data_IF_570388175912
#
_entry.id   IF_570388175912
#
_cell.length_a   1.000
_cell.length_b   1.000
_cell.length_c   1.000
_cell.angle_alpha   90.00
_cell.angle_beta   90.00
_cell.angle_gamma   90.00
#
_symmetry.space_group_name_H-M   'P 1'
#
loop_
_entity.id
_entity.type
_entity.pdbx_description
1 polymer ?
#
# COMPACT_ATOMS: atom_id res chain seq x y z
N UNK A 1 11.72 13.48 -22.15
CA UNK A 1 10.81 12.48 -22.58
C UNK A 1 9.86 12.47 -23.47
N UNK A 2 8.48 13.39 -22.98
CA UNK A 2 7.00 14.20 -23.01
C UNK A 2 7.28 14.48 -24.60
N UNK A 3 8.42 15.40 -24.40
CA UNK A 3 8.40 15.93 -25.92
C UNK A 3 9.00 15.41 -27.36
N UNK A 4 9.97 14.25 -26.65
CA UNK A 4 10.02 13.30 -27.72
C UNK A 4 9.18 12.04 -27.96
N UNK A 5 8.56 12.08 -27.13
CA UNK A 5 7.79 10.75 -27.60
C UNK A 5 6.40 11.59 -28.40
N UNK A 6 6.42 13.02 -28.35
CA UNK A 6 4.93 13.67 -28.95
C UNK A 6 5.66 13.84 -30.44
N UNK A 7 6.81 14.30 -30.31
CA UNK A 7 7.79 14.25 -31.87
C UNK A 7 7.80 13.05 -33.10
N UNK A 8 7.95 12.16 -31.90
CA UNK A 8 8.08 10.66 -32.65
C UNK A 8 6.94 10.29 -33.07
N UNK A 9 5.88 9.99 -32.33
CA UNK A 9 4.52 10.41 -33.12
C UNK A 9 3.80 10.36 -34.07
N UNK A 10 4.35 11.69 -35.07
CA UNK A 10 4.41 11.62 -36.46
C UNK A 10 5.26 11.23 -36.83
N UNK A 11 6.13 10.31 -36.80
CA UNK A 11 7.38 9.45 -37.28
C UNK A 11 6.56 7.87 -37.18
N UNK A 12 6.49 8.06 -36.01
CA UNK A 12 6.58 6.49 -35.98
C UNK A 12 5.99 6.44 -34.40
N UNK A 13 4.35 5.66 -34.39
CA UNK A 13 3.33 5.69 -33.78
C UNK A 13 4.03 4.58 -32.67
N UNK A 14 4.07 3.25 -33.17
CA UNK A 14 4.83 2.23 -32.18
C UNK A 14 6.09 2.91 -31.22
N UNK A 15 7.07 3.67 -31.89
CA UNK A 15 8.23 3.82 -31.28
C UNK A 15 8.23 5.06 -29.97
N UNK A 16 6.65 5.84 -30.59
CA UNK A 16 6.40 6.84 -29.58
C UNK A 16 5.75 6.19 -28.68
N UNK A 17 5.31 5.19 -28.79
CA UNK A 17 4.11 4.48 -27.47
C UNK A 17 5.81 3.91 -26.40
N UNK A 18 6.35 3.48 -27.46
CA UNK A 18 7.78 2.54 -26.29
C UNK A 18 8.57 4.24 -25.33
N UNK A 19 8.72 4.82 -25.97
CA UNK A 19 8.88 5.99 -25.35
C UNK A 19 8.06 6.61 -24.36
N UNK A 20 6.74 6.82 -24.71
CA UNK A 20 5.98 7.11 -24.20
C UNK A 20 5.55 6.49 -22.26
N UNK A 21 5.78 5.40 -22.73
CA UNK A 21 5.64 3.99 -21.49
C UNK A 21 6.89 4.03 -20.83
N UNK A 22 8.35 4.23 -21.12
CA UNK A 22 9.28 4.16 -20.58
C UNK A 22 9.30 5.93 -19.79
N UNK A 23 8.58 6.64 -20.36
CA UNK A 23 8.75 8.42 -19.99
C UNK A 23 7.51 8.06 -18.25
N UNK A 24 6.49 7.48 -18.49
CA UNK A 24 5.20 7.06 -17.43
C UNK A 24 6.18 6.20 -16.49
N UNK A 25 6.65 5.34 -16.96
CA UNK A 25 7.60 4.03 -15.90
C UNK A 25 8.46 5.09 -14.85
N UNK A 26 8.64 5.83 -15.56
CA UNK A 26 9.77 7.07 -14.54
C UNK A 26 9.20 7.70 -14.31
N UNK A 27 8.29 8.47 -14.78
CA UNK A 27 7.05 9.56 -14.05
C UNK A 27 5.69 9.40 -14.17
N UNK A 28 4.87 8.94 -13.23
CA UNK A 28 3.39 8.40 -13.62
C UNK A 28 2.57 10.18 -14.05
N UNK A 29 3.37 10.65 -14.06
CA UNK A 29 2.20 12.24 -13.81
C UNK A 29 2.36 12.78 -15.45
N UNK A 30 3.25 12.16 -16.37
CA UNK A 30 2.94 12.05 -17.91
C UNK A 30 2.02 11.38 -18.22
N UNK A 31 2.05 11.86 -19.59
CA UNK A 31 0.68 11.01 -20.41
C UNK A 31 0.93 9.81 -20.35
N UNK A 32 -0.51 9.48 -19.94
CA UNK A 32 -0.59 7.73 -20.18
C UNK A 32 -0.45 7.17 -21.84
N UNK A 33 0.33 6.09 -21.80
CA UNK A 33 0.15 4.89 -23.14
C UNK A 33 -0.81 4.78 -23.63
N UNK A 34 -0.92 4.42 -24.73
CA UNK A 34 -2.13 4.24 -25.41
C UNK A 34 -2.93 2.42 -25.16
N UNK A 35 -1.89 2.31 -25.00
CA UNK A 35 -1.68 0.60 -24.88
C UNK A 35 -2.12 0.45 -23.16
N UNK A 36 -2.85 -0.29 -22.13
CA UNK A 36 -2.79 0.03 -21.14
C UNK A 36 -1.58 -0.99 -20.54
N UNK A 37 -1.07 -0.27 -19.49
CA UNK A 37 0.28 -1.24 -18.61
C UNK A 37 -0.17 -2.63 -18.52
N UNK A 38 0.51 -3.55 -18.70
CA UNK A 38 0.48 -5.24 -18.36
C UNK A 38 0.75 -5.08 -16.98
N UNK A 39 -0.40 -5.64 -16.14
CA UNK A 39 0.15 -4.96 -14.75
C UNK A 39 1.20 -6.22 -14.07
N UNK A 40 2.05 -5.53 -13.91
CA UNK A 40 3.83 -6.15 -13.01
C UNK A 40 3.39 -6.48 -11.73
N UNK A 41 3.90 -7.64 -11.58
CA UNK A 41 3.08 -8.58 -10.27
C UNK A 41 4.32 -7.95 -9.50
N UNK A 42 4.00 -8.18 -8.06
CA UNK A 42 4.82 -7.80 -7.01
C UNK A 42 5.86 -9.22 -6.88
N UNK A 43 7.01 -9.55 -7.40
CA UNK A 43 7.79 -10.69 -7.16
C UNK A 43 8.35 -11.17 -6.32
N UNK A 44 9.00 -12.27 -6.18
CA UNK A 44 9.44 -12.68 -4.72
C UNK A 44 10.94 -12.21 -4.47
N UNK A 45 10.99 -10.88 -3.50
CA UNK A 45 12.14 -9.98 -3.17
C UNK A 45 12.44 -10.87 -2.01
N UNK A 46 13.38 -11.99 -1.88
CA UNK A 46 14.14 -13.21 -0.94
C UNK A 46 15.17 -12.16 0.24
N UNK A 47 14.57 -10.57 0.38
CA UNK A 47 15.51 -9.88 1.27
C UNK A 47 14.60 -9.56 2.54
N UNK A 48 15.51 -9.41 3.78
CA UNK A 48 15.08 -9.35 4.92
C UNK A 48 14.22 -8.17 5.53
N UNK A 49 12.79 -8.16 5.51
CA UNK A 49 12.02 -6.81 5.63
C UNK A 49 13.00 -5.73 6.37
N UNK A 50 14.09 -5.99 7.32
CA UNK A 50 14.57 -4.79 7.80
C UNK A 50 15.55 -4.15 6.77
N UNK A 51 16.35 -5.01 5.61
CA UNK A 51 17.16 -4.15 4.47
C UNK A 51 15.90 -3.80 3.46
N UNK A 52 14.95 -3.87 2.97
CA UNK A 52 13.81 -3.02 2.67
C UNK A 52 13.11 -2.18 2.98
N UNK A 53 13.13 -2.00 4.72
CA UNK A 53 12.86 -0.65 5.47
C UNK A 53 14.47 0.50 5.20
N UNK A 54 15.53 -0.45 5.27
CA UNK A 54 16.27 0.82 5.07
C UNK A 54 16.77 1.05 4.23
N UNK A 55 16.72 0.46 3.20
CA UNK A 55 16.63 0.76 1.52
C UNK A 55 15.70 1.63 1.09
N UNK A 56 14.44 1.47 1.86
CA UNK A 56 13.36 2.73 1.46
C UNK A 56 13.67 4.03 2.28
N UNK A 57 13.82 3.96 3.42
CA UNK A 57 14.29 4.77 4.48
C UNK A 57 15.50 5.63 4.09
N UNK A 58 16.44 5.03 3.55
CA UNK A 58 17.35 6.11 3.14
C UNK A 58 17.74 6.58 1.29
N UNK A 59 16.47 6.35 0.66
CA UNK A 59 15.95 6.67 -0.64
C UNK A 59 16.12 8.19 -0.85
N UNK A 60 16.77 8.39 -1.35
CA UNK A 60 16.83 10.07 -1.88
C UNK A 60 17.77 10.63 -0.42
N UNK A 61 18.57 10.15 0.08
CA UNK A 61 19.77 10.43 1.63
C UNK A 61 18.53 11.54 2.35
N UNK A 62 17.49 11.03 2.39
CA UNK A 62 17.03 12.12 3.65
C UNK A 62 17.80 11.96 5.19
N UNK A 63 18.07 13.12 5.38
CA UNK A 63 18.41 13.34 7.16
C UNK A 63 17.34 12.66 7.72
N UNK A 64 18.11 12.58 8.88
CA UNK A 64 16.69 11.63 10.24
C UNK A 64 15.64 12.67 9.89
N UNK A 65 15.83 14.08 10.06
CA UNK A 65 14.58 15.35 10.23
C UNK A 65 13.85 14.80 9.26
N UNK A 66 13.97 14.83 7.55
CA UNK A 66 13.53 14.56 6.53
C UNK A 66 12.83 13.18 6.98
N UNK A 67 12.85 11.79 7.12
CA UNK A 67 12.24 10.75 7.41
C UNK A 67 11.17 11.31 8.99
N UNK A 68 11.55 11.87 9.77
CA UNK A 68 10.55 12.44 10.23
C UNK A 68 9.30 13.08 10.05
N UNK A 69 9.58 14.08 9.33
CA UNK A 69 8.55 14.94 8.59
C UNK A 69 7.31 14.00 7.23
N UNK A 70 8.74 13.57 6.58
CA UNK A 70 7.70 11.96 5.90
C UNK A 70 6.47 11.21 6.46
N UNK A 71 7.45 10.66 8.01
CA UNK A 71 6.34 9.70 8.55
C UNK A 71 5.23 10.43 9.52
N UNK A 72 5.19 12.26 9.60
CA UNK A 72 4.11 12.15 9.90
C UNK A 72 2.90 13.13 9.01
N UNK A 73 3.85 13.39 7.28
CA UNK A 73 2.83 13.37 6.65
C UNK A 73 1.59 12.08 6.54
N UNK A 74 2.76 11.12 6.55
CA UNK A 74 1.85 9.29 6.26
C UNK A 74 1.07 9.48 7.53
N UNK A 75 1.40 9.68 8.36
CA UNK A 75 0.28 9.59 9.92
C UNK A 75 -0.80 10.84 9.75
N UNK A 76 -1.03 11.62 8.92
CA UNK A 76 -1.88 12.79 8.78
C UNK A 76 -2.53 12.18 7.89
N UNK A 77 -1.85 11.69 6.79
CA UNK A 77 -3.15 11.28 5.35
C UNK A 77 -3.83 10.03 6.26
N UNK A 78 -3.16 8.96 6.74
CA UNK A 78 -4.24 8.09 7.55
C UNK A 78 -4.90 8.49 8.56
N UNK A 79 -5.97 9.46 7.86
CA UNK A 79 -7.08 10.11 8.66
C UNK A 79 -8.63 9.77 7.98
N UNK A 80 -9.58 9.09 8.86
CA UNK A 80 -10.76 9.19 8.33
C UNK A 80 -11.31 10.19 7.76
N UNK A 81 -12.19 10.44 6.89
CA UNK A 81 -13.08 11.67 6.91
C UNK A 81 -12.21 12.90 6.29
N UNK A 82 -11.35 13.50 6.67
CA UNK A 82 -10.09 14.39 6.37
C UNK A 82 -9.83 14.59 5.19
N UNK A 83 -9.49 13.55 4.42
CA UNK A 83 -8.07 12.75 3.90
C UNK A 83 -8.57 12.58 2.36
N UNK A 84 -8.72 12.94 1.39
CA UNK A 84 -9.68 12.62 0.09
C UNK A 84 -8.57 11.06 -0.27
N UNK A 85 -9.35 9.73 -0.61
CA UNK A 85 -9.05 8.73 -0.68
C UNK A 85 -7.58 8.74 -1.77
N UNK A 86 -7.57 9.45 -2.60
CA UNK A 86 -6.02 9.38 -3.21
C UNK A 86 -4.80 10.11 -2.46
N UNK A 87 -4.39 10.34 -1.47
CA UNK A 87 -3.54 10.56 -0.13
C UNK A 87 -3.64 9.32 0.57
N UNK A 88 -4.76 8.91 1.37
CA UNK A 88 -4.99 8.11 2.18
C UNK A 88 -4.23 6.90 1.33
N UNK A 89 -4.36 6.32 0.38
CA UNK A 89 -4.05 5.34 -0.11
C UNK A 89 -2.41 5.20 -0.57
N UNK A 90 -2.30 6.74 -0.90
CA UNK A 90 -0.22 6.43 -1.27
C UNK A 90 0.00 6.71 0.26
N UNK A 91 -0.46 7.28 1.06
CA UNK A 91 -0.02 7.00 2.42
C UNK A 91 0.04 5.48 3.39
N UNK A 92 -1.59 4.78 2.58
CA UNK A 92 -0.69 3.01 2.79
C UNK A 92 0.31 2.59 2.04
N UNK A 93 0.22 3.09 0.28
CA UNK A 93 1.64 2.52 0.42
C UNK A 93 3.12 3.26 0.64
N UNK A 94 2.88 3.90 1.12
CA UNK A 94 4.53 4.50 1.59
C UNK A 94 4.42 3.90 3.19
N UNK A 95 3.77 3.69 3.64
CA UNK A 95 3.97 3.14 5.30
C UNK A 95 4.69 1.50 4.47
N UNK A 96 4.13 0.52 3.99
CA UNK A 96 3.68 -0.89 3.60
C UNK A 96 5.86 -0.52 2.75
N UNK A 97 5.82 0.48 2.17
CA UNK A 97 7.06 0.97 1.46
C UNK A 97 8.19 0.79 2.82
N UNK A 98 7.78 1.72 3.60
CA UNK A 98 8.91 2.30 4.75
C UNK A 98 8.89 1.29 5.80
N UNK A 99 8.39 0.21 6.10
CA UNK A 99 8.27 -1.15 7.17
C UNK A 99 9.03 -2.06 6.67
N UNK A 100 8.70 -1.73 4.96
CA UNK A 100 10.13 -2.91 4.41
C UNK A 100 9.41 -4.06 3.74
N UNK A 101 7.58 -4.16 3.15
CA UNK A 101 7.07 -4.56 2.43
C UNK A 101 6.91 -3.96 1.01
N UNK A 102 6.55 -4.92 0.13
CA UNK A 102 6.10 -4.83 -1.12
C UNK A 102 4.71 -4.23 -0.85
N UNK A 103 4.73 -2.91 -1.60
CA UNK A 103 3.45 -2.45 -1.64
C UNK A 103 2.97 -1.44 -3.18
N UNK A 104 2.22 -1.41 -3.72
CA UNK A 104 1.56 -0.76 -4.75
C UNK A 104 -0.05 -0.49 -4.90
N UNK A 105 -0.63 0.66 -6.14
CA UNK A 105 -1.66 0.50 -6.05
C UNK A 105 -2.23 0.46 -6.92
N UNK A 106 -2.84 -1.20 -7.40
CA UNK A 106 -3.08 -1.28 -8.71
C UNK A 106 -4.55 -0.59 -9.09
N UNK A 107 -5.34 -0.22 -8.31
CA UNK A 107 -6.47 0.54 -9.19
C UNK A 107 -5.71 2.26 -10.09
N UNK A 108 -4.96 2.52 -8.97
CA UNK A 108 -4.27 4.52 -9.64
C UNK A 108 -3.37 3.59 -11.07
N UNK A 109 -2.67 2.66 -10.73
CA UNK A 109 -1.49 2.49 -11.26
C UNK A 109 -1.51 1.92 -12.59
N UNK A 110 -2.66 1.15 -12.53
CA UNK A 110 -3.50 -0.40 -14.00
C UNK A 110 -4.97 0.03 -14.41
N UNK A 111 -5.49 0.73 -13.02
CA UNK A 111 -6.73 1.01 -13.27
C UNK A 111 -7.76 -0.50 -13.31
N UNK A 112 -7.24 -1.21 -12.58
CA UNK A 112 -8.15 -2.28 -12.32
C UNK A 112 -7.22 -3.29 -10.97
N UNK A 113 -7.94 -3.80 -9.97
CA UNK A 113 -7.10 -4.91 -8.89
C UNK A 113 -7.55 -3.49 -7.31
N UNK A 114 -7.02 -4.00 -6.31
CA UNK A 114 -6.99 -3.24 -5.21
C UNK A 114 -6.88 -1.45 -4.83
N UNK A 115 -7.52 -1.19 -4.17
CA UNK A 115 -6.51 0.40 -3.71
C UNK A 115 -5.16 -0.26 -3.18
N UNK A 116 -4.76 -1.04 -2.69
CA UNK A 116 -3.49 -1.48 -2.21
C UNK A 116 -3.41 -2.50 -2.29
N UNK A 117 -2.13 -3.21 -2.49
CA UNK A 117 -1.72 -4.30 -2.71
C UNK A 117 -0.61 -4.29 -2.47
N UNK A 118 0.11 -5.19 -0.95
CA UNK A 118 1.30 -5.44 -0.36
C UNK A 118 1.46 -7.31 -0.48
N UNK A 119 2.50 -6.79 -0.51
CA UNK A 119 3.34 -8.62 -0.37
C UNK A 119 4.70 -8.54 1.42
N UNK A 120 4.13 -9.87 1.81
CA UNK A 120 4.55 -9.93 3.28
C UNK A 120 5.96 -10.28 2.84
N UNK A 121 6.91 -10.32 3.72
CA UNK A 121 7.84 -11.34 3.94
C UNK A 121 7.68 -12.74 4.54
N UNK A 122 7.93 -14.00 3.53
CA UNK A 122 7.65 -15.04 3.91
C UNK A 122 5.82 -15.21 3.14
N UNK A 123 5.76 -14.46 2.18
CA UNK A 123 4.61 -14.95 0.73
C UNK A 123 3.44 -14.49 0.77
N UNK A 124 3.20 -14.03 2.53
CA UNK A 124 1.30 -13.80 2.33
C UNK A 124 1.00 -12.25 1.33
N UNK A 125 0.17 -12.13 0.69
CA UNK A 125 -0.11 -11.11 0.43
C UNK A 125 -1.38 -10.33 1.39
N UNK A 126 -1.55 -9.03 1.62
CA UNK A 126 -2.97 -7.95 1.68
C UNK A 126 -3.48 -7.59 0.64
N UNK A 127 -4.87 -7.73 0.34
CA UNK A 127 -5.38 -7.59 -0.64
C UNK A 127 -6.47 -6.19 -0.31
N UNK A 128 -5.75 -5.11 0.43
CA UNK A 128 -6.78 -3.84 1.12
C UNK A 128 -7.60 -3.08 0.00
N UNK A 129 -8.63 -2.67 0.72
CA UNK A 129 -9.71 -1.77 -0.23
C UNK A 129 -9.80 -0.45 1.20
N UNK A 130 -9.71 0.80 0.96
CA UNK A 130 -9.46 1.89 1.40
C UNK A 130 -10.72 2.52 1.60
N UNK A 131 -11.51 2.74 3.10
CA UNK A 131 -12.71 3.33 2.89
C UNK A 131 -12.83 4.41 4.02
N UNK A 132 -11.98 4.69 3.77
CA UNK A 132 -11.29 6.43 4.62
C UNK A 132 -12.39 7.39 4.70
N UNK A 133 -12.96 8.04 3.70
CA UNK A 133 -14.34 8.56 3.43
C UNK A 133 -15.80 8.26 4.09
N UNK A 134 -15.83 6.66 4.31
CA UNK A 134 -16.79 6.41 4.85
C UNK A 134 -17.53 7.24 5.86
N UNK A 135 -18.74 6.92 5.90
CA UNK A 135 -20.09 8.33 6.61
C UNK A 135 -20.64 7.21 7.08
N UNK A 136 -20.46 5.74 7.05
CA UNK A 136 -21.83 5.32 7.57
C UNK A 136 -21.89 4.74 9.27
N UNK A 137 -23.00 4.81 9.56
CA UNK A 137 -23.03 4.79 11.24
C UNK A 137 -23.83 2.80 11.60
N UNK A 138 -24.28 2.03 10.61
CA UNK A 138 -25.00 0.89 10.64
C UNK A 138 -23.92 0.20 10.68
N UNK A 139 -22.57 -0.26 10.45
CA UNK A 139 -21.42 -0.85 9.46
C UNK A 139 -20.78 -0.73 8.31
N UNK A 140 -20.49 -1.63 8.01
CA UNK A 140 -19.70 -1.29 6.59
C UNK A 140 -20.81 -1.88 5.93
N UNK A 141 -21.11 -1.49 5.20
CA UNK A 141 -22.05 -0.85 3.37
C UNK A 141 -21.58 -2.69 2.57
N UNK A 142 -22.74 -2.87 2.11
CA UNK A 142 -22.69 -4.56 1.20
C UNK A 142 -21.83 -3.71 -0.62
N UNK A 143 -21.95 -2.29 -0.62
CA UNK A 143 -21.11 -2.05 -1.45
C UNK A 143 -19.35 -1.83 -1.56
N UNK A 144 -19.15 -1.59 -0.50
CA UNK A 144 -17.72 -1.46 0.22
C UNK A 144 -16.98 -3.13 0.07
N UNK A 145 -18.11 -3.86 1.07
CA UNK A 145 -17.26 -5.56 1.00
C UNK A 145 -17.32 -5.89 -0.38
N UNK A 146 -18.27 -5.36 -1.09
CA UNK A 146 -18.81 -5.71 -2.83
C UNK A 146 -17.44 -5.32 -3.59
N UNK A 147 -17.09 -4.04 -3.35
CA UNK A 147 -15.47 -4.04 -3.88
C UNK A 147 -14.19 -4.62 -3.40
N UNK A 148 -14.53 -4.78 -2.02
CA UNK A 148 -13.40 -5.91 -1.50
C UNK A 148 -13.35 -7.18 -2.44
N UNK A 149 -14.88 -7.53 -2.29
CA UNK A 149 -14.84 -9.03 -3.32
C UNK A 149 -14.40 -8.73 -4.62
N UNK A 150 -14.69 -7.83 -5.85
CA UNK A 150 -14.13 -7.70 -6.65
C UNK A 150 -12.08 -7.44 -6.61
N UNK A 151 -12.15 -7.07 -5.55
CA UNK A 151 -10.48 -6.69 -5.44
C UNK A 151 -9.86 -8.50 -5.28
N UNK A 152 -10.25 -9.28 -4.82
CA UNK A 152 -10.04 -10.53 -4.06
C UNK A 152 -10.05 -11.23 -5.58
N UNK A 153 -11.62 -11.16 -6.74
CA UNK A 153 -11.26 -12.21 -7.87
C UNK A 153 -10.10 -11.57 -8.54
N UNK A 154 -9.99 -10.61 -8.97
CA UNK A 154 -8.71 -9.57 -9.56
C UNK A 154 -7.70 -10.33 -8.87
N UNK A 155 -7.06 -10.40 -7.65
CA UNK A 155 -6.20 -11.19 -6.89
C UNK A 155 -5.97 -12.45 -7.50
N UNK A 156 -6.86 -13.30 -7.82
CA UNK A 156 -7.07 -14.63 -7.55
C UNK A 156 -6.52 -14.72 -9.42
N UNK A 157 -7.07 -13.86 -10.01
CA UNK A 157 -6.87 -14.12 -11.80
C UNK A 157 -5.35 -13.46 -11.63
N UNK A 158 -5.08 -12.76 -11.40
CA UNK A 158 -3.52 -12.19 -11.46
C UNK A 158 -2.55 -13.32 -10.73
N UNK A 159 -2.55 -13.92 -9.79
CA UNK A 159 -1.54 -14.44 -8.88
C UNK A 159 -1.84 -16.29 -8.65
N UNK A 160 -3.01 -16.30 -9.38
CA UNK A 160 -4.12 -18.07 -8.76
C UNK A 160 -4.34 -17.88 -7.33
N UNK A 161 -5.67 -19.53 -7.59
CA UNK A 161 -6.39 -19.13 -6.29
C UNK A 161 -5.24 -19.96 -5.00
N UNK A 162 -4.44 -20.43 -5.52
CA UNK A 162 -3.27 -20.56 -4.61
C UNK A 162 -2.83 -20.03 -3.43
N UNK A 163 -2.41 -18.94 -4.27
CA UNK A 163 -1.22 -17.56 -3.76
C UNK A 163 -2.20 -17.39 -2.22
N UNK A 164 -1.54 -17.36 -0.93
CA UNK A 164 -1.84 -16.86 0.14
C UNK A 164 -2.18 -15.62 0.53
N UNK A 165 -3.35 -15.07 0.73
CA UNK A 165 -3.89 -13.62 0.69
C UNK A 165 -4.88 -13.49 2.55
N UNK A 166 -4.71 -12.25 2.32
CA UNK A 166 -5.51 -11.53 3.85
C UNK A 166 -6.68 -10.91 2.95
N UNK A 167 -7.91 -10.51 3.03
CA UNK A 167 -8.49 -9.54 2.74
C UNK A 167 -8.54 -8.35 3.69
N UNK A 168 -8.03 -7.08 3.13
CA UNK A 168 -8.33 -5.83 4.37
C UNK A 168 -8.90 -4.97 3.66
N UNK A 169 -10.28 -4.61 4.62
CA UNK A 169 -10.45 -3.50 4.83
C UNK A 169 -10.16 -2.33 5.93
N UNK A 170 -9.69 -0.87 5.04
CA UNK A 170 -9.82 -0.14 5.98
C UNK A 170 -11.11 0.63 6.25
N UNK A 171 -11.54 1.04 7.52
CA UNK A 171 -12.92 1.61 7.77
C UNK A 171 -13.03 2.01 8.47
N UNK A 172 -13.89 2.66 9.45
CA UNK A 172 -14.22 3.35 10.56
C UNK A 172 -14.71 2.51 11.70
N UNK A 173 -15.53 1.91 11.00
CA UNK A 173 -16.64 0.16 11.97
C UNK A 173 -15.62 -0.90 11.44
N UNK A 174 -16.28 -2.00 12.28
CA UNK A 174 -15.50 -3.04 12.28
C UNK A 174 -16.31 -4.11 11.83
N UNK A 175 -17.84 -4.11 11.85
CA UNK A 175 -18.58 -5.16 11.62
C UNK A 175 -19.74 -4.90 10.59
N UNK A 176 -20.08 -5.94 10.06
CA UNK A 176 -21.28 -6.20 8.61
C UNK A 176 -22.54 -5.51 9.10
N UNK A 177 -22.79 -4.35 7.96
CA UNK A 177 -24.03 -3.62 7.42
C UNK A 177 -25.10 -4.62 7.55
N UNK A 178 -26.51 -4.24 7.97
CA UNK A 178 -27.70 -4.90 7.61
C UNK A 178 -28.08 -5.50 6.29
N UNK A 179 -27.37 -5.03 5.38
CA UNK A 179 -27.76 -5.65 4.02
C UNK A 179 -26.23 -6.45 3.42
N UNK A 180 -25.31 -6.44 4.10
CA UNK A 180 -23.93 -6.64 3.52
C UNK A 180 -23.74 -8.19 3.89
N UNK A 181 -22.37 -8.59 3.12
CA UNK A 181 -22.32 -10.33 3.72
C UNK A 181 -21.11 -10.35 4.08
N UNK A 182 -20.78 -10.67 4.94
CA UNK A 182 -19.17 -10.79 5.52
C UNK A 182 -18.28 -11.86 4.54
N UNK A 183 -17.07 -11.10 4.20
CA UNK A 183 -15.94 -11.96 3.49
C UNK A 183 -15.55 -12.68 4.52
N UNK A 184 -15.40 -14.22 3.74
CA UNK A 184 -14.28 -14.94 4.79
C UNK A 184 -12.88 -14.34 5.44
N UNK A 185 -12.21 -14.55 6.25
CA UNK A 185 -10.91 -14.40 6.89
C UNK A 185 -10.56 -12.63 6.84
N UNK A 186 -12.05 -12.23 6.51
CA UNK A 186 -11.59 -10.34 6.06
C UNK A 186 -11.04 -9.69 7.59
N UNK A 187 -10.28 -8.96 7.50
CA UNK A 187 -9.88 -8.43 8.61
C UNK A 187 -10.07 -7.15 8.24
N UNK A 188 -10.32 -5.99 9.47
CA UNK A 188 -10.42 -4.37 9.34
C UNK A 188 -9.44 -3.87 10.25
N UNK A 189 -8.66 -2.94 9.50
CA UNK A 189 -7.97 -1.80 10.34
C UNK A 189 -9.19 -0.43 10.40
N UNK A 190 -9.69 -1.05 11.90
CA UNK A 190 -10.74 0.02 12.27
C UNK A 190 -10.50 1.52 12.08
N UNK A 191 -10.97 2.22 12.82
CA UNK A 191 -10.74 3.49 13.49
C UNK A 191 -9.49 3.53 14.74
N UNK A 192 -9.58 2.57 15.57
CA UNK A 192 -8.52 2.34 16.89
C UNK A 192 -7.15 1.64 16.05
N UNK A 193 -7.71 1.16 15.52
CA UNK A 193 -6.53 0.22 15.19
C UNK A 193 -5.71 0.89 13.77
N UNK A 194 -6.09 2.07 13.47
CA UNK A 194 -5.31 2.91 12.33
C UNK A 194 -4.79 4.07 13.52
N UNK A 195 -5.37 4.36 14.47
CA UNK A 195 -4.64 5.18 15.24
C UNK A 195 -3.24 4.23 16.12
N UNK A 196 -3.43 3.58 16.14
CA UNK A 196 -2.15 2.81 16.92
C UNK A 196 -1.07 2.08 16.11
N UNK A 197 -1.42 2.37 14.40
CA UNK A 197 -0.73 1.77 12.78
C UNK A 197 0.08 3.17 13.37
N UNK A 198 -0.71 4.63 12.63
CA UNK A 198 -0.07 5.16 12.39
C UNK A 198 1.06 6.18 13.08
N UNK A 199 0.63 5.51 15.08
CA UNK A 199 1.35 6.12 16.09
C UNK A 199 2.95 5.41 15.86
N UNK A 200 2.55 3.77 15.88
CA UNK A 200 3.73 3.01 15.71
C UNK A 200 4.50 3.32 14.68
N UNK A 201 4.08 3.65 13.45
CA UNK A 201 4.99 3.91 12.34
C UNK A 201 5.75 5.39 12.15
N UNK A 202 5.03 6.09 13.47
CA UNK A 202 5.71 7.44 13.34
C UNK A 202 6.88 7.15 14.43
N UNK A 203 6.75 6.38 15.51
CA UNK A 203 7.62 5.88 16.94
C UNK A 203 8.61 5.25 16.22
N UNK A 204 8.31 3.82 15.28
CA UNK A 204 9.42 3.48 14.30
C UNK A 204 10.14 4.04 13.34
N UNK A 205 10.14 5.45 12.75
CA UNK A 205 10.88 6.10 11.93
C UNK A 205 11.64 7.41 12.78
N UNK A 206 11.04 7.94 13.94
CA UNK A 206 11.96 8.79 14.94
C UNK A 206 13.12 7.84 15.99
N UNK A 207 12.86 6.57 15.63
CA UNK A 207 13.89 5.19 16.47
C UNK A 207 14.71 5.11 15.52
N UNK A 208 14.44 5.39 13.71
CA UNK A 208 15.12 4.83 12.88
C UNK A 208 16.80 5.87 12.22
N UNK A 209 17.05 6.58 13.14
CA UNK A 209 18.49 7.12 13.22
C UNK A 209 19.33 6.49 12.18
N UNK A 210 20.78 7.40 11.83
CA UNK A 210 21.37 6.19 11.19
C UNK A 210 22.47 5.19 11.88
N UNK A 211 22.52 5.75 13.29
CA UNK A 211 23.03 4.17 14.03
C UNK A 211 21.96 3.16 13.13
N UNK A 212 20.64 3.08 14.01
CA UNK A 212 19.79 2.37 13.27
C UNK A 212 19.53 1.26 12.61
N UNK A 213 19.74 2.49 11.08
CA UNK A 213 20.01 2.32 10.15
C UNK A 213 20.84 1.37 9.13
N UNK A 214 22.33 2.32 10.35
CA UNK A 214 23.53 1.42 9.98
C UNK A 214 23.46 0.12 9.98
N UNK A 215 22.96 -0.82 10.77
CA UNK A 215 22.45 -1.93 11.78
C UNK A 215 21.07 -2.69 11.01
N UNK A 216 20.81 -3.79 9.83
CA UNK A 216 19.50 -4.57 9.92
C UNK A 216 19.11 -5.25 11.47
N UNK A 217 20.16 -5.43 12.03
CA UNK A 217 19.49 -6.26 13.10
C UNK A 217 18.72 -5.37 14.13
N UNK A 218 19.10 -4.17 14.41
CA UNK A 218 18.49 -3.10 15.10
C UNK A 218 17.45 -2.43 14.22
N UNK A 219 17.57 -2.52 13.15
CA UNK A 219 16.04 -2.00 12.45
C UNK A 219 15.06 -2.95 12.36
N UNK A 220 14.94 -4.00 12.68
CA UNK A 220 14.38 -5.57 12.83
C UNK A 220 14.01 -5.46 14.44
N UNK A 221 14.59 -5.03 15.11
CA UNK A 221 14.34 -4.75 16.89
C UNK A 221 13.45 -3.74 16.92
N UNK A 222 13.33 -2.76 16.22
CA UNK A 222 12.69 -1.60 16.13
C UNK A 222 11.07 -1.67 15.43
N UNK A 223 11.26 -2.38 14.05
CA UNK A 223 10.30 -3.28 13.65
C UNK A 223 9.58 -3.75 14.85
N UNK A 224 9.76 -4.88 15.10
CA UNK A 224 9.57 -5.58 16.22
C UNK A 224 9.11 -4.95 17.47
N UNK A 225 9.73 -4.05 17.96
CA UNK A 225 9.24 -3.32 19.24
C UNK A 225 8.08 -2.23 18.54
N UNK A 226 7.58 -1.75 17.32
CA UNK A 226 6.57 -0.76 16.91
C UNK A 226 5.40 -2.31 16.82
N UNK A 227 5.34 -3.35 16.84
CA UNK A 227 4.53 -4.64 15.99
C UNK A 227 4.36 -4.27 14.50
N UNK A 228 5.85 -4.19 13.89
CA UNK A 228 5.38 -3.33 12.53
C UNK A 228 5.90 -4.83 11.83
N UNK A 229 6.57 -5.73 12.30
CA UNK A 229 7.03 -7.23 11.69
C UNK A 229 5.89 -7.70 10.62
N UNK A 230 6.04 -8.60 9.94
CA UNK A 230 5.35 -9.21 9.08
C UNK A 230 4.72 -10.39 9.78
N UNK A 231 5.12 -10.78 10.95
CA UNK A 231 4.71 -12.09 11.97
C UNK A 231 3.77 -11.66 12.77
N UNK A 232 3.87 -9.77 13.02
CA UNK A 232 3.05 -8.92 14.09
C UNK A 232 2.12 -8.15 13.69
N UNK A 233 1.97 -7.76 12.38
CA UNK A 233 1.41 -6.42 11.59
C UNK A 233 -0.01 -7.07 11.84
N UNK A 234 -0.49 -7.93 11.63
CA UNK A 234 -1.85 -8.37 11.38
C UNK A 234 -2.84 -8.58 12.73
N UNK A 235 -1.92 -9.28 13.11
CA UNK A 235 -2.96 -9.34 14.95
C UNK A 235 -2.36 -8.08 15.51
N UNK A 236 -1.69 -7.23 15.29
CA UNK A 236 -1.57 -5.55 16.17
C UNK A 236 -2.23 -4.58 15.63
N UNK A 237 -2.81 -4.74 14.10
CA UNK A 237 -2.97 -3.44 13.63
C UNK A 237 -4.62 -4.33 12.38
N UNK A 238 -5.33 -5.05 13.29
CA UNK A 238 -6.54 -5.70 12.74
C UNK A 238 -7.24 -6.26 13.49
N UNK A 239 -8.25 -6.48 13.31
CA UNK A 239 -9.52 -6.93 13.88
C UNK A 239 -10.15 -7.49 13.18
N UNK A 240 -11.04 -9.19 13.51
CA UNK A 240 -12.11 -9.96 12.07
C UNK A 240 -12.75 -9.15 12.15
N UNK A 241 -13.65 -9.33 10.82
CA UNK A 241 -14.55 -8.15 10.69
C UNK A 241 -16.03 -9.31 11.41
N UNK A 242 -16.53 -8.43 11.81
CA UNK A 242 -17.68 -8.92 12.94
C UNK A 242 -19.00 -8.67 12.31
#
# INVERSE_FOLDING_TARGET
MSRLAQLTHFHDRAEAQKITKAAYALNRSVTRPLEALSYERLSTVNEAQAVSAIRYLRTRRLEHQDRIFFATDVKEDLAFKRVPYKRFEEAVRQLGLAIGMLSQRPEEDYQEGPDNLWRLPGREFLVIECKNEAGSEEGIKKRDLGQLGQSIEWFKDRYGDTEPFIPIIIHPLSYVGPQATAIPDCRVIDGHRLRLLRDSFLDFVKAANEEVLGDPAAVHQQLATHNLTADRFIDAFTVPLA
#
